data_IF_190195323943
#
_entry.id   IF_190195323943
#
_cell.length_a   1.000
_cell.length_b   1.000
_cell.length_c   1.000
_cell.angle_alpha   90.00
_cell.angle_beta   90.00
_cell.angle_gamma   90.00
#
_symmetry.space_group_name_H-M   'P 1'
#
loop_
_entity.id
_entity.type
_entity.pdbx_description
1 polymer ?
#
# COMPACT_ATOMS: atom_id res chain seq x y z
N UNK A 1 -2.24 1.49 65.61
CA UNK A 1 -1.07 1.05 64.54
C UNK A 1 -2.44 0.89 63.59
N UNK A 2 -1.66 1.80 62.26
CA UNK A 2 -2.59 2.18 60.84
C UNK A 2 -2.66 1.30 59.61
N UNK A 3 -3.31 0.59 59.70
CA UNK A 3 -2.88 -0.87 58.28
C UNK A 3 -3.39 0.04 57.16
N UNK A 4 -2.23 0.12 56.29
CA UNK A 4 -2.48 0.32 54.88
C UNK A 4 -3.19 -0.25 54.28
N UNK A 5 -4.27 0.30 53.50
CA UNK A 5 -5.14 -0.33 52.49
C UNK A 5 -4.43 -1.37 51.58
N UNK A 6 -4.91 -2.38 51.54
CA UNK A 6 -4.46 -3.55 50.83
C UNK A 6 -4.07 -3.37 48.82
N UNK A 7 -4.85 -2.32 48.71
CA UNK A 7 -5.45 -1.99 47.44
C UNK A 7 -4.07 -0.72 46.47
N UNK A 8 -3.24 0.12 47.64
CA UNK A 8 -2.18 0.81 47.60
C UNK A 8 -0.74 0.06 47.85
N UNK A 9 -1.28 -1.28 47.85
CA UNK A 9 0.29 -2.18 47.04
C UNK A 9 0.99 -1.73 45.55
N UNK A 10 1.67 -0.81 45.64
CA UNK A 10 2.31 -0.86 44.36
C UNK A 10 2.94 -1.75 43.41
N UNK A 11 2.40 -2.17 42.35
CA UNK A 11 2.13 -3.13 41.32
C UNK A 11 4.08 -3.43 41.29
N UNK A 12 4.78 -2.47 41.68
CA UNK A 12 6.34 -2.99 41.85
C UNK A 12 6.94 -3.87 43.04
N UNK A 13 5.96 -3.87 44.63
CA UNK A 13 5.93 -4.51 45.59
C UNK A 13 6.06 -6.38 45.53
N UNK A 14 6.11 -6.63 44.28
CA UNK A 14 6.44 -8.26 43.99
C UNK A 14 7.85 -7.82 44.26
N UNK A 15 8.16 -8.53 45.39
CA UNK A 15 9.97 -9.13 45.55
C UNK A 15 10.79 -9.73 44.66
N UNK A 16 11.50 -9.25 44.49
CA UNK A 16 12.34 -9.76 43.44
C UNK A 16 13.06 -10.96 43.91
N UNK A 17 13.02 -11.44 44.52
CA UNK A 17 13.02 -12.90 45.15
C UNK A 17 11.59 -14.10 44.54
N UNK A 18 10.72 -13.15 44.59
CA UNK A 18 9.31 -14.18 44.23
C UNK A 18 10.02 -13.92 42.47
N UNK A 19 10.28 -12.99 41.64
CA UNK A 19 10.19 -12.81 40.47
C UNK A 19 11.55 -13.98 39.83
N UNK A 20 12.28 -14.04 40.60
CA UNK A 20 13.49 -14.58 40.20
C UNK A 20 13.56 -15.98 40.21
N UNK A 21 12.63 -16.96 41.40
CA UNK A 21 12.71 -18.26 42.18
C UNK A 21 12.71 -19.12 41.25
N UNK A 22 11.21 -18.80 40.58
CA UNK A 22 10.73 -19.77 39.68
C UNK A 22 11.48 -19.99 37.99
N UNK A 23 12.18 -18.79 38.01
CA UNK A 23 12.74 -18.61 36.44
C UNK A 23 13.97 -19.25 36.41
N UNK A 24 14.29 -20.86 35.96
CA UNK A 24 15.41 -21.68 35.25
C UNK A 24 15.69 -21.23 33.91
N UNK A 25 16.99 -20.23 34.26
CA UNK A 25 17.51 -19.72 33.04
C UNK A 25 17.27 -20.69 31.94
N UNK A 26 16.65 -20.69 30.69
CA UNK A 26 17.53 -21.66 29.92
C UNK A 26 18.09 -20.37 28.81
N UNK A 27 19.42 -20.12 29.01
CA UNK A 27 20.03 -19.56 28.32
C UNK A 27 20.41 -20.21 26.87
N UNK A 28 19.53 -21.47 26.62
CA UNK A 28 20.43 -21.60 24.96
C UNK A 28 19.96 -21.05 24.05
N UNK A 29 21.29 -21.16 23.11
CA UNK A 29 21.38 -20.37 21.60
C UNK A 29 20.71 -21.72 21.12
N UNK A 30 20.37 -21.38 19.17
CA UNK A 30 19.74 -21.83 18.68
C UNK A 30 20.20 -21.39 17.10
N UNK A 31 19.95 -22.02 16.55
CA UNK A 31 20.92 -21.47 15.45
C UNK A 31 19.32 -21.69 13.87
N UNK A 32 19.53 -20.44 13.36
CA UNK A 32 18.72 -20.44 13.05
C UNK A 32 19.24 -19.79 11.01
N UNK A 33 18.88 -20.84 10.37
CA UNK A 33 19.30 -20.17 8.53
C UNK A 33 18.31 -19.65 8.14
N UNK A 34 18.81 -17.99 7.50
CA UNK A 34 17.35 -17.49 6.29
C UNK A 34 18.22 -17.28 5.25
N UNK A 35 18.01 -17.41 3.97
CA UNK A 35 18.49 -17.67 2.64
C UNK A 35 19.81 -18.09 2.60
N UNK A 36 20.24 -18.99 3.54
CA UNK A 36 21.91 -19.37 3.63
C UNK A 36 22.25 -18.80 4.75
N UNK A 37 22.03 -17.61 5.25
CA UNK A 37 22.75 -17.16 6.54
C UNK A 37 22.31 -17.71 7.80
N UNK A 38 23.23 -18.08 8.58
CA UNK A 38 23.16 -18.28 9.57
C UNK A 38 23.08 -17.59 11.35
N UNK A 39 22.15 -17.54 11.75
CA UNK A 39 21.71 -16.34 12.98
C UNK A 39 22.00 -17.54 14.30
N UNK A 40 22.65 -17.43 15.34
CA UNK A 40 22.65 -17.58 16.86
C UNK A 40 22.26 -16.81 17.62
N UNK A 41 21.06 -16.85 18.19
CA UNK A 41 20.28 -16.15 18.73
C UNK A 41 19.44 -16.75 20.06
N UNK A 42 19.38 -16.04 21.12
CA UNK A 42 19.20 -16.67 22.17
C UNK A 42 18.00 -17.31 22.11
N UNK A 43 17.59 -18.59 22.91
CA UNK A 43 16.20 -19.41 23.07
C UNK A 43 14.91 -18.55 23.48
N UNK A 44 15.28 -17.88 24.81
CA UNK A 44 14.97 -16.94 25.42
C UNK A 44 14.20 -15.91 25.20
N UNK A 45 14.87 -15.36 24.21
CA UNK A 45 14.61 -13.73 24.26
C UNK A 45 13.67 -14.26 22.56
N UNK A 46 13.95 -15.09 22.38
CA UNK A 46 12.78 -15.53 20.79
C UNK A 46 11.19 -15.77 21.97
N UNK A 47 11.20 -16.82 22.58
CA UNK A 47 10.53 -17.29 22.89
C UNK A 47 9.15 -16.62 23.79
N UNK A 48 10.32 -15.11 24.88
CA UNK A 48 9.79 -14.61 25.27
C UNK A 48 8.33 -13.34 24.74
N UNK A 49 8.61 -13.21 23.47
CA UNK A 49 7.85 -12.19 22.36
C UNK A 49 7.55 -12.92 21.88
N UNK A 50 7.47 -14.27 21.30
CA UNK A 50 6.86 -15.03 20.33
C UNK A 50 6.19 -16.41 20.92
N UNK A 51 4.85 -16.61 20.55
CA UNK A 51 3.97 -17.77 20.64
C UNK A 51 4.85 -18.90 19.94
N UNK A 52 4.69 -18.27 18.66
CA UNK A 52 5.22 -19.33 17.59
C UNK A 52 6.80 -20.06 17.82
N UNK A 53 8.03 -19.05 18.03
CA UNK A 53 9.07 -19.45 18.55
C UNK A 53 8.65 -20.38 19.79
N UNK A 54 7.59 -20.08 20.36
CA UNK A 54 7.96 -20.82 21.70
C UNK A 54 7.43 -22.78 21.75
N UNK A 55 5.96 -22.58 20.44
CA UNK A 55 5.65 -23.41 20.19
C UNK A 55 6.62 -24.28 19.23
N UNK A 56 7.83 -23.65 18.37
CA UNK A 56 8.09 -24.50 17.92
C UNK A 56 9.48 -25.40 18.38
N UNK A 57 10.13 -24.26 19.53
CA UNK A 57 10.90 -25.41 20.35
C UNK A 57 10.46 -25.97 21.27
N UNK A 58 8.68 -26.42 21.48
CA UNK A 58 8.63 -27.66 22.58
C UNK A 58 8.26 -28.45 21.84
N UNK A 59 8.79 -28.40 20.03
CA UNK A 59 9.33 -29.57 19.36
C UNK A 59 9.90 -30.53 19.89
N UNK A 60 9.91 -32.02 19.81
CA UNK A 60 10.62 -33.04 19.70
C UNK A 60 12.12 -32.52 18.44
N UNK A 61 12.95 -32.14 18.41
CA UNK A 61 13.93 -32.05 17.75
C UNK A 61 15.14 -32.63 17.61
N UNK A 62 16.17 -33.16 16.48
CA UNK A 62 17.81 -33.68 16.71
C UNK A 62 18.21 -32.35 17.12
N UNK A 63 19.18 -32.45 17.72
CA UNK A 63 19.74 -31.53 18.49
C UNK A 63 20.72 -30.69 17.14
N UNK A 64 20.80 -31.02 16.22
CA UNK A 64 22.21 -31.13 14.95
C UNK A 64 21.51 -29.55 13.51
N UNK A 65 20.09 -30.08 13.91
CA UNK A 65 19.83 -29.14 12.50
C UNK A 65 19.43 -27.72 12.45
N UNK A 66 20.12 -26.85 11.97
CA UNK A 66 19.48 -25.39 12.28
C UNK A 66 18.22 -25.66 11.56
N UNK A 67 17.30 -24.57 12.05
CA UNK A 67 16.19 -24.24 11.54
C UNK A 67 15.93 -22.81 10.67
N UNK A 68 15.19 -23.82 9.41
CA UNK A 68 15.90 -22.83 8.55
C UNK A 68 14.19 -22.30 8.03
N UNK A 69 14.24 -20.47 8.12
CA UNK A 69 13.29 -20.05 7.99
C UNK A 69 13.04 -19.05 6.04
N UNK A 70 11.60 -19.22 6.04
CA UNK A 70 11.65 -18.50 4.37
C UNK A 70 11.39 -17.43 4.81
N UNK A 71 12.43 -16.27 4.94
CA UNK A 71 12.67 -14.90 5.14
C UNK A 71 13.54 -14.39 4.38
N UNK A 72 13.48 -13.01 3.95
CA UNK A 72 14.50 -12.31 3.55
C UNK A 72 15.64 -12.48 4.71
N UNK A 73 16.83 -11.92 4.60
CA UNK A 73 17.83 -11.82 5.33
C UNK A 73 17.87 -10.50 5.96
N UNK A 74 17.75 -9.18 4.80
CA UNK A 74 17.35 -7.76 5.81
C UNK A 74 16.23 -7.83 6.89
N UNK A 75 14.92 -8.46 6.33
CA UNK A 75 13.80 -8.82 7.01
C UNK A 75 13.87 -8.92 8.93
N UNK A 76 14.34 -10.38 8.22
CA UNK A 76 15.01 -11.05 9.65
C UNK A 76 15.93 -10.30 10.54
N UNK A 77 17.04 -9.71 9.90
CA UNK A 77 18.08 -9.02 10.65
C UNK A 77 17.02 -7.91 11.22
N UNK A 78 16.63 -7.08 10.49
CA UNK A 78 16.08 -5.74 11.42
C UNK A 78 15.09 -6.22 12.66
N UNK A 79 14.66 -7.59 12.03
CA UNK A 79 13.95 -7.95 13.40
C UNK A 79 14.33 -8.11 14.53
N UNK A 80 15.93 -9.27 14.22
CA UNK A 80 16.66 -9.30 15.44
C UNK A 80 17.17 -8.25 16.02
N UNK A 81 17.84 -7.16 15.02
CA UNK A 81 18.20 -6.34 15.57
C UNK A 81 17.52 -5.49 16.87
N UNK A 82 15.99 -5.51 16.56
CA UNK A 82 15.19 -4.40 17.49
C UNK A 82 15.05 -5.79 18.70
N UNK A 83 15.04 -7.06 18.67
CA UNK A 83 15.15 -8.06 19.98
C UNK A 83 15.85 -7.90 20.62
N UNK A 84 17.59 -7.64 20.07
CA UNK A 84 18.98 -7.41 20.84
C UNK A 84 19.30 -5.69 21.19
N UNK A 85 18.55 -5.05 20.65
CA UNK A 85 19.16 -3.48 20.80
C UNK A 85 18.78 -3.23 22.25
N UNK A 86 19.24 -2.82 23.05
CA UNK A 86 18.96 -1.76 24.52
C UNK A 86 18.31 -0.43 23.81
N UNK A 87 17.63 -0.04 24.77
CA UNK A 87 16.98 1.36 24.85
C UNK A 87 17.21 2.45 24.29
N UNK A 88 19.32 2.82 24.62
CA UNK A 88 19.45 3.77 24.43
C UNK A 88 20.32 3.35 22.76
N UNK A 89 20.38 2.56 22.46
CA UNK A 89 21.00 1.89 20.56
C UNK A 89 19.21 2.22 19.73
N UNK A 90 18.59 1.70 20.31
CA UNK A 90 17.40 2.01 19.56
C UNK A 90 16.91 3.54 19.43
N UNK A 91 16.78 4.30 20.82
CA UNK A 91 16.39 5.80 20.87
C UNK A 91 17.54 6.60 19.73
N UNK A 92 19.29 6.16 19.86
CA UNK A 92 19.89 6.97 19.18
C UNK A 92 19.82 6.41 17.40
N UNK A 93 19.73 4.94 17.16
CA UNK A 93 18.83 5.03 15.79
C UNK A 93 18.11 5.50 14.98
N UNK A 94 17.04 5.97 15.90
CA UNK A 94 15.55 6.89 15.66
C UNK A 94 15.81 7.85 15.41
N UNK A 95 17.31 8.76 15.85
CA UNK A 95 17.68 9.71 15.77
C UNK A 95 18.16 10.44 14.56
N UNK A 96 19.32 9.31 14.23
CA UNK A 96 20.24 8.90 13.18
C UNK A 96 20.08 9.03 11.94
N UNK A 97 18.84 8.27 11.69
CA UNK A 97 18.30 7.45 10.64
C UNK A 97 17.89 8.28 9.47
N UNK A 98 17.60 8.49 9.03
CA UNK A 98 16.63 8.97 7.52
C UNK A 98 15.54 8.08 7.97
N UNK A 99 14.37 9.35 7.49
CA UNK A 99 12.97 8.64 7.28
C UNK A 99 12.56 7.43 6.38
N UNK A 100 13.29 7.45 5.40
CA UNK A 100 13.02 6.31 4.69
C UNK A 100 13.73 5.04 5.29
N UNK A 101 14.94 5.16 5.90
CA UNK A 101 15.52 4.15 6.22
C UNK A 101 14.89 3.39 7.60
N UNK A 102 14.31 4.54 7.99
CA UNK A 102 13.07 4.31 9.75
C UNK A 102 12.23 3.74 9.19
N UNK A 103 11.57 4.34 7.84
CA UNK A 103 10.10 3.38 7.67
C UNK A 103 10.18 2.03 7.33
N UNK A 104 11.74 1.87 6.25
CA UNK A 104 11.59 0.48 5.91
C UNK A 104 12.36 -0.74 6.75
N UNK A 105 13.02 0.37 7.99
CA UNK A 105 13.36 -1.04 9.14
C UNK A 105 11.95 -1.11 9.74
N UNK A 106 11.70 -0.11 10.10
CA UNK A 106 9.88 -0.50 11.16
C UNK A 106 8.73 -1.65 10.39
N UNK A 107 9.14 -1.19 9.30
CA UNK A 107 7.95 -2.23 8.34
C UNK A 107 8.65 -3.82 8.20
N UNK A 108 10.12 -3.56 8.17
CA UNK A 108 10.61 -5.18 8.46
C UNK A 108 10.35 -5.85 9.66
N UNK A 109 10.47 -5.09 11.06
CA UNK A 109 10.16 -5.13 12.05
C UNK A 109 8.57 -5.68 12.36
N UNK A 110 7.91 -4.75 11.82
CA UNK A 110 6.36 -5.16 12.23
C UNK A 110 5.66 -6.33 10.98
N UNK A 111 6.82 -6.17 9.74
CA UNK A 111 6.11 -7.84 9.04
C UNK A 111 6.50 -9.16 10.00
N UNK A 112 7.90 -8.75 10.56
CA UNK A 112 8.75 -10.12 11.29
C UNK A 112 7.38 -10.31 12.42
N UNK A 113 7.52 -9.46 13.30
CA UNK A 113 6.51 -9.40 14.60
C UNK A 113 5.07 -9.69 14.66
N UNK A 114 4.76 -9.00 13.59
CA UNK A 114 3.08 -10.11 12.91
C UNK A 114 3.26 -11.42 12.27
N UNK A 115 4.08 -12.08 11.63
CA UNK A 115 4.51 -13.65 11.21
C UNK A 115 4.64 -14.14 12.44
N UNK A 116 5.58 -14.24 13.36
CA UNK A 116 5.79 -14.57 14.85
C UNK A 116 5.05 -13.97 15.97
N UNK A 117 3.83 -13.38 15.76
CA UNK A 117 2.61 -13.35 16.92
C UNK A 117 3.34 -12.89 17.46
N UNK A 118 4.09 -11.45 17.33
CA UNK A 118 4.75 -10.86 18.39
C UNK A 118 4.08 -9.91 18.53
N UNK A 119 2.67 -9.75 19.37
CA UNK A 119 1.57 -8.97 19.12
C UNK A 119 2.31 -7.13 19.58
N UNK A 120 2.72 -7.59 21.06
CA UNK A 120 3.31 -5.73 21.11
C UNK A 120 4.25 -5.38 20.40
N UNK A 121 4.70 -5.99 20.15
CA UNK A 121 6.24 -5.36 18.77
C UNK A 121 5.43 -4.82 17.31
N UNK A 122 4.53 -5.93 17.06
CA UNK A 122 3.75 -5.30 15.90
C UNK A 122 3.00 -4.43 15.75
N UNK A 123 2.01 -3.99 17.04
CA UNK A 123 1.15 -3.09 17.67
C UNK A 123 2.07 -1.70 17.51
N UNK A 124 3.24 -1.87 18.65
CA UNK A 124 4.21 -0.76 18.70
C UNK A 124 4.84 -0.03 17.36
N UNK A 125 5.15 -1.39 15.99
CA UNK A 125 5.75 -0.83 15.09
C UNK A 125 4.92 -0.39 13.97
N UNK A 126 3.38 -1.04 14.10
CA UNK A 126 2.45 0.02 13.29
C UNK A 126 2.23 1.40 13.59
N UNK A 127 2.34 1.58 15.11
CA UNK A 127 2.22 2.70 14.90
C UNK A 127 3.14 3.73 14.91
N UNK A 128 4.55 3.66 14.79
CA UNK A 128 5.63 3.90 14.42
C UNK A 128 5.98 3.93 12.64
N UNK A 129 4.86 3.37 12.15
CA UNK A 129 4.38 3.25 10.63
C UNK A 129 3.70 4.73 10.67
N UNK A 130 2.78 4.34 11.45
CA UNK A 130 1.32 5.57 11.30
C UNK A 130 2.20 7.11 11.08
N UNK A 131 3.39 6.90 12.03
CA UNK A 131 4.18 8.46 11.86
C UNK A 131 5.15 8.42 11.37
N UNK A 132 5.52 7.61 10.71
CA UNK A 132 6.54 7.52 9.60
C UNK A 132 6.04 8.03 8.34
N UNK A 133 4.85 7.72 8.09
CA UNK A 133 4.39 7.37 6.08
C UNK A 133 4.33 8.96 5.89
N UNK A 134 3.45 9.83 6.25
CA UNK A 134 3.70 11.33 5.74
C UNK A 134 4.83 11.93 5.08
N UNK A 135 6.12 11.31 6.49
CA UNK A 135 7.26 12.15 5.96
C UNK A 135 8.25 11.30 5.36
N UNK A 136 7.55 9.97 4.51
CA UNK A 136 8.34 9.18 4.38
C UNK A 136 8.57 9.51 2.76
N UNK A 137 8.16 10.19 1.91
CA UNK A 137 8.29 11.26 0.44
C UNK A 137 8.09 9.60 -0.74
N UNK A 138 9.31 9.59 -1.37
CA UNK A 138 9.03 8.54 -2.83
C UNK A 138 10.16 7.40 -1.55
N UNK A 139 9.09 6.24 -2.13
CA UNK A 139 9.38 4.77 -1.56
C UNK A 139 9.85 4.58 -2.69
N UNK A 140 10.51 3.22 -2.43
CA UNK A 140 11.41 2.14 -3.30
C UNK A 140 10.49 1.48 -3.19
N UNK A 141 10.84 0.46 -4.89
CA UNK A 141 9.92 -0.28 -4.79
C UNK A 141 9.85 -1.99 -4.05
N UNK A 142 10.95 -1.85 -3.49
CA UNK A 142 11.56 -3.13 -2.99
C UNK A 142 10.55 -2.87 -1.32
N UNK A 143 10.56 -1.85 -0.63
CA UNK A 143 9.80 -0.96 0.53
C UNK A 143 8.14 -0.80 0.03
N UNK A 144 7.78 -0.71 -1.41
CA UNK A 144 6.47 -1.13 -1.53
C UNK A 144 5.86 -2.45 -1.68
N UNK A 145 7.15 -3.01 -1.97
CA UNK A 145 6.59 -4.97 -2.15
C UNK A 145 6.61 -5.78 -0.84
N UNK A 146 7.35 -4.75 0.21
CA UNK A 146 7.59 -5.38 1.41
C UNK A 146 6.16 -5.02 2.98
N UNK A 147 5.88 -3.92 1.81
CA UNK A 147 4.61 -3.54 2.27
C UNK A 147 3.45 -3.88 2.08
N UNK A 148 3.35 -4.10 0.82
CA UNK A 148 1.75 -4.57 0.60
C UNK A 148 1.68 -6.52 0.88
N UNK A 149 3.12 -7.05 1.65
CA UNK A 149 2.80 -8.56 1.84
C UNK A 149 2.58 -8.40 3.58
N UNK A 150 3.32 -6.91 3.97
CA UNK A 150 2.54 -6.88 5.74
C UNK A 150 1.32 -6.65 5.79
N UNK A 151 0.80 -5.82 4.64
CA UNK A 151 -0.39 -5.18 4.67
C UNK A 151 -1.15 -6.13 4.18
N UNK A 152 -1.15 -7.41 3.34
CA UNK A 152 -2.28 -8.18 3.15
C UNK A 152 -2.35 -9.35 4.18
N UNK A 153 -1.04 -9.70 4.70
CA UNK A 153 -1.10 -10.61 6.57
C UNK A 153 -1.89 -9.45 7.77
N UNK A 154 -2.12 -8.74 7.80
CA UNK A 154 -2.08 -7.75 8.52
C UNK A 154 -3.69 -7.03 8.47
N UNK A 155 -4.36 -7.30 7.15
CA UNK A 155 -5.93 -6.48 6.86
C UNK A 155 -6.93 -7.31 8.09
N UNK A 156 -6.73 -8.41 8.86
CA UNK A 156 -7.58 -9.01 9.54
C UNK A 156 -7.42 -8.31 11.11
N UNK A 157 -6.14 -7.94 11.58
CA UNK A 157 -6.05 -7.37 12.59
C UNK A 157 -6.22 -5.73 12.38
N UNK A 158 -5.54 -4.78 11.62
CA UNK A 158 -5.47 -3.61 11.58
C UNK A 158 -6.15 -3.09 10.19
N UNK A 159 -7.56 -3.00 9.83
CA UNK A 159 -7.83 -2.90 8.33
C UNK A 159 -7.89 -1.16 8.78
N UNK A 160 -7.85 -0.22 9.21
CA UNK A 160 -7.44 0.95 9.42
C UNK A 160 -6.52 1.51 8.85
N UNK A 161 -5.46 0.76 9.08
CA UNK A 161 -4.05 1.42 8.86
C UNK A 161 -4.01 0.46 7.40
N UNK A 162 -4.43 -0.44 6.89
CA UNK A 162 -4.21 -0.64 5.30
C UNK A 162 -4.89 0.59 4.45
N UNK A 163 -6.21 0.87 4.75
CA UNK A 163 -7.23 2.13 4.50
C UNK A 163 -5.86 3.67 4.01
N UNK A 164 -5.40 3.83 5.36
CA UNK A 164 -5.03 5.05 5.69
C UNK A 164 -3.49 5.11 4.72
N UNK A 165 -2.89 3.77 4.29
CA UNK A 165 -1.50 3.65 3.89
C UNK A 165 -1.87 3.44 2.36
N UNK A 166 -2.78 2.87 2.16
CA UNK A 166 -3.69 2.77 0.38
C UNK A 166 -4.53 4.44 -0.22
N UNK A 167 -4.51 5.02 0.78
CA UNK A 167 -5.12 6.49 0.51
C UNK A 167 -3.70 7.37 0.59
N UNK A 168 -2.64 7.06 1.35
CA UNK A 168 -1.59 7.86 1.22
C UNK A 168 -0.71 7.66 0.12
N UNK A 169 -0.48 6.14 -0.80
CA UNK A 169 -0.24 5.96 -2.03
C UNK A 169 -1.42 6.54 -3.10
N UNK A 170 -2.50 6.91 -3.01
CA UNK A 170 -3.59 7.32 -4.07
C UNK A 170 -3.06 8.57 -3.96
N UNK A 171 -2.78 9.09 -2.83
CA UNK A 171 -2.23 10.76 -2.77
C UNK A 171 -0.72 11.07 -3.92
N UNK A 172 0.25 9.82 -3.10
CA UNK A 172 1.32 10.30 -4.16
C UNK A 172 1.64 10.16 -5.13
N UNK A 173 0.71 9.35 -5.67
CA UNK A 173 0.45 9.31 -7.23
C UNK A 173 0.01 10.13 -7.88
N UNK A 174 -0.93 10.46 -6.86
CA UNK A 174 -1.23 11.88 -7.46
C UNK A 174 -0.76 13.40 -7.85
N UNK A 175 0.01 13.41 -6.41
CA UNK A 175 1.47 14.66 -6.33
C UNK A 175 2.59 13.86 -7.24
N UNK A 176 2.86 12.68 -7.91
CA UNK A 176 3.69 12.07 -8.31
C UNK A 176 3.98 12.95 -10.01
N UNK A 177 5.42 13.33 -10.15
CA UNK A 177 5.83 13.75 -11.17
C UNK A 177 6.25 12.48 -12.67
N UNK A 178 6.16 11.41 -11.66
CA UNK A 178 6.73 10.18 -12.75
C UNK A 178 5.26 9.23 -12.42
N UNK A 179 4.38 8.71 -12.62
CA UNK A 179 3.05 8.11 -12.50
C UNK A 179 3.95 6.68 -13.42
N UNK A 180 4.08 6.69 -14.42
CA UNK A 180 4.82 5.72 -15.01
C UNK A 180 5.68 4.29 -13.96
N UNK A 181 6.25 5.29 -12.85
CA UNK A 181 6.76 4.39 -12.03
C UNK A 181 6.19 3.88 -11.26
N UNK A 182 5.12 4.40 -11.35
CA UNK A 182 3.85 4.01 -9.98
C UNK A 182 3.71 2.82 -10.60
N UNK A 183 3.29 2.81 -11.74
CA UNK A 183 2.37 1.31 -12.78
C UNK A 183 3.91 0.34 -12.50
N UNK A 184 4.65 0.54 -12.97
CA UNK A 184 5.76 -0.38 -13.25
C UNK A 184 5.63 -1.04 -11.68
N UNK A 185 5.67 -0.35 -10.72
CA UNK A 185 5.70 -1.21 -9.20
C UNK A 185 4.74 -1.22 -8.83
N UNK A 186 3.27 -1.22 -9.23
CA UNK A 186 2.35 -1.36 -8.61
C UNK A 186 1.77 -2.75 -9.57
N UNK A 187 2.75 -3.13 -10.83
CA UNK A 187 2.68 -4.36 -11.60
C UNK A 187 2.91 -5.06 -11.48
N UNK A 188 4.32 -5.31 -10.67
CA UNK A 188 5.07 -6.05 -9.90
C UNK A 188 4.76 -6.39 -8.43
N UNK A 189 3.79 -5.43 -8.03
CA UNK A 189 2.90 -5.61 -6.56
C UNK A 189 1.70 -6.80 -6.97
N UNK A 190 0.72 -7.03 -8.62
CA UNK A 190 -0.16 -7.26 -8.53
C UNK A 190 -1.27 -6.37 -7.72
N UNK A 191 -0.94 -4.89 -7.70
CA UNK A 191 -1.83 -4.76 -6.87
C UNK A 191 -2.70 -4.05 -7.79
N UNK A 192 -3.55 -4.18 -8.10
CA UNK A 192 -5.03 -3.68 -9.24
C UNK A 192 -5.25 -2.23 -9.01
N UNK A 193 -5.35 -1.81 -7.74
CA UNK A 193 -6.07 -0.57 -7.32
C UNK A 193 -5.02 0.56 -7.08
N UNK A 194 -3.53 0.36 -6.77
CA UNK A 194 -2.28 1.20 -7.58
C UNK A 194 -1.91 1.29 -8.84
N UNK A 195 -2.44 0.18 -9.56
CA UNK A 195 -2.58 0.27 -11.19
C UNK A 195 -3.13 1.30 -11.59
N UNK A 196 -4.32 0.82 -11.72
CA UNK A 196 -6.03 1.84 -11.62
C UNK A 196 -5.34 3.33 -11.25
N UNK A 197 -4.96 3.76 -10.14
CA UNK A 197 -4.75 5.19 -10.05
C UNK A 197 -3.35 5.58 -10.54
N UNK A 198 -2.79 4.88 -11.46
CA UNK A 198 -0.97 5.29 -12.00
C UNK A 198 -1.96 5.39 -13.32
N UNK A 199 -2.64 4.88 -13.69
CA UNK A 199 -3.17 4.62 -15.07
C UNK A 199 -3.93 6.05 -15.58
N UNK A 200 -5.09 6.33 -14.36
CA UNK A 200 -6.02 7.72 -14.16
C UNK A 200 -4.40 8.64 -14.32
N UNK A 201 -3.86 8.55 -13.48
CA UNK A 201 -2.90 9.55 -13.37
C UNK A 201 -2.01 10.14 -14.82
N UNK A 202 -1.40 8.94 -15.19
CA UNK A 202 -0.68 8.91 -16.61
C UNK A 202 -1.79 9.66 -17.23
N UNK A 203 -2.92 9.80 -17.82
CA UNK A 203 -3.86 9.86 -18.53
C UNK A 203 -4.25 11.49 -18.33
N UNK A 204 -4.07 12.22 -17.08
CA UNK A 204 -4.36 13.22 -16.44
C UNK A 204 -3.46 13.98 -17.14
N UNK A 205 -2.15 13.60 -17.06
CA UNK A 205 -1.25 14.24 -16.91
C UNK A 205 -0.72 14.33 -18.57
N UNK A 206 -1.25 13.77 -19.60
CA UNK A 206 -1.37 13.99 -21.08
C UNK A 206 0.02 13.73 -21.62
N UNK A 207 0.96 13.03 -20.90
CA UNK A 207 1.92 12.74 -21.42
C UNK A 207 2.44 12.28 -22.80
N UNK A 208 3.12 13.09 -23.52
CA UNK A 208 3.33 13.42 -24.70
C UNK A 208 4.52 12.17 -24.77
N UNK A 209 5.19 11.50 -23.92
CA UNK A 209 5.92 10.47 -23.57
C UNK A 209 5.51 9.31 -23.79
N UNK A 210 4.35 9.08 -23.36
CA UNK A 210 3.14 7.56 -23.20
C UNK A 210 3.65 6.67 -24.64
N UNK A 211 4.47 7.26 -25.51
CA UNK A 211 4.40 6.77 -26.63
C UNK A 211 5.91 5.82 -26.68
N UNK A 212 7.32 6.81 -26.21
CA UNK A 212 8.36 7.00 -26.42
C UNK A 212 8.92 5.78 -24.86
N UNK A 213 8.23 6.11 -23.95
CA UNK A 213 8.92 5.55 -22.72
C UNK A 213 8.79 4.27 -22.51
N UNK A 214 9.91 3.60 -23.00
CA UNK A 214 10.22 1.81 -22.92
C UNK A 214 9.80 1.20 -21.82
N UNK A 215 9.55 1.52 -20.48
CA UNK A 215 8.83 1.26 -19.46
C UNK A 215 7.42 0.72 -19.78
N UNK A 216 6.84 1.09 -20.06
CA UNK A 216 5.22 0.61 -20.88
C UNK A 216 5.32 -0.47 -21.82
N UNK A 217 4.83 -1.85 -21.26
CA UNK A 217 4.37 -2.41 -21.99
C UNK A 217 3.66 -2.18 -23.29
N UNK A 218 3.45 -3.26 -24.18
CA UNK A 218 2.43 -2.71 -25.17
C UNK A 218 1.20 -3.24 -25.05
N UNK A 219 1.11 -3.32 -23.75
CA UNK A 219 -0.51 -3.65 -23.12
C UNK A 219 -0.52 -2.47 -22.64
N UNK A 220 -0.07 -2.01 -21.96
CA UNK A 220 0.05 -0.55 -20.93
C UNK A 220 -0.47 0.46 -21.83
N UNK A 221 0.25 0.67 -23.11
CA UNK A 221 -0.08 1.66 -24.35
C UNK A 221 -1.40 1.37 -24.72
N UNK A 222 -1.70 0.52 -24.77
CA UNK A 222 -3.09 0.18 -25.56
C UNK A 222 -4.20 0.12 -24.85
N UNK A 223 -3.90 0.22 -22.79
CA UNK A 223 -4.96 0.68 -21.95
C UNK A 223 -4.81 1.60 -22.12
N UNK A 224 -3.68 2.85 -21.94
CA UNK A 224 -3.98 4.31 -21.91
C UNK A 224 -4.53 4.47 -23.24
N UNK A 225 -4.37 4.28 -24.09
CA UNK A 225 -4.82 4.77 -25.59
C UNK A 225 -6.47 4.70 -25.51
N UNK A 226 -6.66 3.44 -25.00
CA UNK A 226 -8.11 2.65 -24.71
C UNK A 226 -8.72 3.71 -24.19
N UNK A 227 -8.49 3.93 -22.90
CA UNK A 227 -8.98 4.97 -21.55
C UNK A 227 -8.65 6.40 -21.94
N UNK A 228 -7.92 6.88 -22.30
CA UNK A 228 -7.96 8.20 -23.73
C UNK A 228 -8.88 8.34 -24.16
N UNK A 229 -9.35 6.89 -25.52
CA UNK A 229 -10.55 7.38 -25.84
C UNK A 229 -12.00 7.72 -25.10
N UNK A 230 -12.16 6.73 -24.44
CA UNK A 230 -13.38 6.45 -23.94
C UNK A 230 -13.36 8.03 -22.60
N UNK A 231 -12.42 8.68 -22.25
CA UNK A 231 -12.73 9.78 -21.40
C UNK A 231 -13.39 10.97 -22.23
N UNK A 232 -13.03 10.94 -23.40
CA UNK A 232 -12.84 11.92 -24.54
C UNK A 232 -14.54 11.64 -24.70
N UNK A 233 -15.37 10.50 -25.06
CA UNK A 233 -16.38 10.24 -25.27
C UNK A 233 -17.45 10.72 -23.87
N UNK A 234 -17.20 10.54 -22.45
CA UNK A 234 -18.15 11.02 -21.68
C UNK A 234 -17.86 11.83 -21.71
N UNK A 235 -16.86 13.20 -21.92
CA UNK A 235 -16.75 14.30 -21.79
C UNK A 235 -17.56 15.48 -23.12
N UNK A 236 -17.78 14.74 -24.11
CA UNK A 236 -18.49 14.67 -25.36
C UNK A 236 -20.02 14.72 -25.41
N UNK A 237 -20.45 13.90 -23.88
CA UNK A 237 -21.56 13.24 -23.98
C UNK A 237 -22.44 14.52 -23.46
N UNK A 238 -21.51 15.14 -22.38
CA UNK A 238 -22.08 16.31 -21.51
C UNK A 238 -22.80 17.58 -21.76
N UNK A 239 -22.82 17.98 -23.15
CA UNK A 239 -22.55 19.21 -23.80
C UNK A 239 -23.94 19.28 -24.87
N UNK A 240 -24.42 18.24 -25.43
CA UNK A 240 -25.54 18.25 -26.43
C UNK A 240 -26.76 18.12 -25.53
N UNK A 241 -26.74 17.57 -24.50
CA UNK A 241 -28.34 17.61 -23.62
C UNK A 241 -28.82 18.81 -23.21
N UNK A 242 -27.74 19.71 -22.50
CA UNK A 242 -28.37 21.07 -21.90
C UNK A 242 -28.19 22.28 -22.90
N UNK A 243 -28.35 21.94 -24.51
CA UNK A 243 -28.52 22.71 -25.30
C UNK A 243 -30.38 22.42 -25.66
N UNK A 244 -30.85 21.32 -25.51
CA UNK A 244 -32.28 21.47 -26.16
C UNK A 244 -33.02 21.47 -25.85
N UNK A 245 -32.88 21.79 -23.85
CA UNK A 245 -34.00 22.36 -23.01
C UNK A 245 -33.69 23.51 -22.67
N UNK A 246 -33.07 24.14 -23.45
CA UNK A 246 -32.81 26.13 -22.51
C UNK A 246 -33.72 26.93 -24.18
N UNK A 247 -34.66 25.98 -24.93
CA UNK A 247 -35.30 26.46 -25.82
C UNK A 247 -36.83 26.17 -25.86
N UNK A 248 -37.25 25.87 -24.95
CA UNK A 248 -38.54 25.59 -24.32
C UNK A 248 -39.04 25.62 -22.71
N UNK A 249 -38.82 27.16 -22.40
CA UNK A 249 -39.62 27.05 -21.56
C UNK A 249 -39.26 29.01 -20.56
N UNK A 250 -39.96 29.23 -21.00
CA UNK A 250 -40.11 30.86 -20.41
C UNK A 250 -41.23 30.78 -18.81
N UNK A 251 -40.28 31.44 -17.65
CA UNK A 251 -41.66 31.35 -16.71
C UNK A 251 -40.80 30.89 -15.23
N UNK A 252 -40.94 31.94 -14.64
CA UNK A 252 -40.93 32.31 -13.16
C UNK A 252 -40.32 31.64 -12.17
N UNK A 253 -39.71 32.24 -10.96
CA UNK A 253 -39.34 32.64 -9.36
C UNK A 253 -38.80 31.26 -8.60
N UNK A 254 -37.76 31.39 -8.34
CA UNK A 254 -37.31 31.13 -7.05
C UNK A 254 -38.05 30.39 -5.82
N UNK A 255 -37.65 29.61 -4.94
CA UNK A 255 -36.82 29.54 -3.87
C UNK A 255 -35.73 28.71 -3.37
N UNK A 256 -34.42 29.04 -2.98
CA UNK A 256 -33.55 28.76 -2.01
C UNK A 256 -33.40 26.97 -1.51
N UNK A 257 -32.19 26.57 -2.00
CA UNK A 257 -31.81 25.15 -1.25
C UNK A 257 -30.61 25.13 -1.28
N UNK A 258 -29.70 25.27 -0.25
CA UNK A 258 -29.09 24.41 0.49
C UNK A 258 -27.21 24.07 -0.04
N UNK A 259 -26.64 24.80 0.78
CA UNK A 259 -25.00 24.40 0.57
C UNK A 259 -25.14 22.30 0.49
N UNK A 260 -24.19 22.37 -0.83
CA UNK A 260 -23.91 21.14 -1.49
C UNK A 260 -22.49 21.17 -1.66
N UNK A 261 -21.08 21.05 -0.89
CA UNK A 261 -19.60 21.00 -1.24
C UNK A 261 -19.79 19.97 -1.89
N UNK A 262 -19.93 19.55 -3.04
CA UNK A 262 -20.17 18.94 -4.42
C UNK A 262 -19.05 19.04 -5.12
N UNK A 263 -17.71 18.72 -4.92
CA UNK A 263 -16.36 18.85 -5.42
C UNK A 263 -16.96 18.65 -7.55
N UNK A 264 -17.07 20.27 -7.57
CA UNK A 264 -16.97 20.55 -9.29
C UNK A 264 -15.49 19.98 -9.80
N UNK A 265 -15.50 18.92 -10.14
CA UNK A 265 -14.31 18.45 -11.28
C UNK A 265 -14.36 19.04 -12.41
N UNK A 266 -14.57 20.37 -12.33
CA UNK A 266 -13.86 20.78 -13.89
C UNK A 266 -12.69 20.50 -14.74
N UNK A 267 -13.19 19.80 -15.99
CA UNK A 267 -13.09 18.96 -16.71
C UNK A 267 -12.67 20.18 -18.04
N UNK A 268 -11.91 21.23 -17.73
CA UNK A 268 -11.20 22.17 -18.36
C UNK A 268 -10.17 22.04 -19.18
N UNK A 269 -9.34 21.61 -18.52
CA UNK A 269 -7.80 21.31 -18.82
C UNK A 269 -7.99 20.23 -19.90
N UNK A 270 -8.48 19.19 -20.75
CA UNK A 270 -8.83 18.53 -21.57
C UNK A 270 -9.66 19.32 -22.79
N UNK A 271 -10.39 19.77 -22.44
CA UNK A 271 -10.63 20.62 -23.73
C UNK A 271 -9.91 21.26 -24.49
N UNK A 272 -9.31 22.22 -23.78
CA UNK A 272 -8.44 22.97 -24.26
C UNK A 272 -7.27 22.84 -25.06
N UNK A 273 -6.78 21.20 -25.11
CA UNK A 273 -5.47 20.67 -25.86
C UNK A 273 -6.13 20.16 -26.75
N UNK A 274 -7.17 19.30 -26.72
CA UNK A 274 -7.42 18.39 -27.59
C UNK A 274 -8.23 19.54 -28.86
N UNK A 275 -8.47 20.52 -28.86
CA UNK A 275 -9.14 21.77 -29.49
C UNK A 275 -7.88 21.48 -31.03
N UNK A 276 -6.48 21.55 -30.07
CA UNK A 276 -5.34 21.89 -31.29
C UNK A 276 -5.00 20.84 -32.23
N UNK A 277 -5.24 19.73 -31.50
CA UNK A 277 -4.81 18.44 -33.09
C UNK A 277 -5.88 17.04 -32.65
N UNK A 278 -6.66 16.87 -33.08
CA UNK A 278 -7.72 15.59 -32.91
C UNK A 278 -6.76 14.74 -33.69
N UNK A 279 -6.24 14.55 -34.61
CA UNK A 279 -5.60 13.56 -35.85
C UNK A 279 -4.44 13.06 -34.51
N UNK A 280 -3.52 13.12 -33.82
CA UNK A 280 -2.83 12.85 -32.52
C UNK A 280 -3.42 11.62 -32.10
N UNK A 281 -4.28 11.29 -31.95
CA UNK A 281 -5.46 10.61 -30.81
C UNK A 281 -5.96 10.07 -30.92
N UNK A 282 -6.82 9.94 -32.54
CA UNK A 282 -7.66 9.04 -33.43
C UNK A 282 -7.17 7.86 -33.73
N UNK A 283 -8.25 6.78 -32.95
CA UNK A 283 -7.40 5.17 -33.38
C UNK A 283 -8.56 5.18 -34.76
N UNK A 284 -7.39 5.02 -35.63
CA UNK A 284 -8.17 4.66 -37.39
C UNK A 284 -9.22 3.49 -37.28
N UNK A 285 -10.05 3.53 -37.67
CA UNK A 285 -11.39 2.19 -37.86
C UNK A 285 -10.32 1.33 -38.09
N UNK A 286 -8.97 1.09 -39.08
CA UNK A 286 -8.21 0.04 -38.93
C UNK A 286 -7.53 -0.47 -38.15
N UNK A 287 -6.66 0.66 -37.41
CA UNK A 287 -6.12 0.37 -35.86
C UNK A 287 -6.95 -0.31 -34.64
N UNK A 288 -8.34 -0.20 -34.44
CA UNK A 288 -9.19 -0.54 -34.15
C UNK A 288 -9.69 -1.93 -33.94
N UNK A 289 -9.63 -2.65 -35.62
CA UNK A 289 -9.85 -3.64 -36.06
C UNK A 289 -9.03 -4.76 -35.67
N UNK A 290 -7.33 -4.09 -35.73
CA UNK A 290 -6.32 -4.64 -35.86
C UNK A 290 -6.43 -5.00 -34.48
N UNK A 291 -6.00 -4.34 -33.26
CA UNK A 291 -5.85 -4.18 -32.23
C UNK A 291 -7.46 -5.39 -31.58
N UNK A 292 -8.69 -5.61 -32.20
CA UNK A 292 -9.72 -6.32 -31.40
C UNK A 292 -8.40 -7.57 -32.49
N UNK A 293 -8.32 -7.74 -33.42
CA UNK A 293 -8.71 -9.17 -34.28
C UNK A 293 -7.20 -9.56 -32.81
N UNK A 294 -5.64 -8.96 -33.01
CA UNK A 294 -4.68 -9.58 -32.34
C UNK A 294 -4.95 -9.92 -30.62
N UNK A 295 -5.76 -9.35 -29.97
CA UNK A 295 -6.22 -9.96 -28.70
C UNK A 295 -7.77 -10.83 -28.62
N UNK A 296 -8.23 -11.03 -29.74
CA UNK A 296 -9.69 -11.98 -29.56
C UNK A 296 -10.70 -11.48 -28.87
N UNK A 297 -10.53 -10.31 -28.63
CA UNK A 297 -11.89 -9.13 -28.16
C UNK A 297 -12.69 -8.74 -29.11
N UNK A 298 -14.39 -8.82 -28.80
CA UNK A 298 -15.09 -8.19 -29.81
C UNK A 298 -15.58 -6.51 -29.34
N UNK A 299 -14.71 -6.28 -28.41
CA UNK A 299 -15.17 -4.62 -28.33
C UNK A 299 -13.75 -3.83 -27.25
N UNK A 300 -13.44 -2.98 -27.83
CA UNK A 300 -12.14 -1.66 -26.68
C UNK A 300 -13.16 -2.13 -25.08
N UNK A 301 -14.21 -2.07 -25.18
CA UNK A 301 -14.72 -2.03 -23.74
C UNK A 301 -14.51 -3.60 -23.24
N UNK A 302 -14.32 -4.98 -23.80
CA UNK A 302 -14.04 -6.08 -23.14
C UNK A 302 -12.81 -6.08 -22.75
N UNK A 303 -11.26 -5.23 -23.23
CA UNK A 303 -10.30 -5.12 -23.13
C UNK A 303 -10.10 -3.92 -21.59
N UNK A 304 -10.98 -2.79 -22.05
CA UNK A 304 -11.00 -2.13 -20.86
C UNK A 304 -11.54 -3.04 -19.48
N UNK A 305 -12.94 -3.52 -19.29
CA UNK A 305 -13.69 -4.44 -18.30
C UNK A 305 -12.99 -5.40 -17.66
N UNK A 306 -11.87 -5.87 -18.25
CA UNK A 306 -10.55 -7.10 -18.49
C UNK A 306 -9.22 -6.09 -17.81
N UNK A 307 -9.28 -4.92 -18.04
CA UNK A 307 -8.44 -3.66 -17.35
C UNK A 307 -8.49 -3.69 -16.01
N UNK A 308 -7.35 -3.00 -14.94
CA UNK A 308 -7.44 -2.34 -14.11
C UNK A 308 -8.64 -1.40 -14.28
N UNK A 309 -8.28 -0.82 -14.94
CA UNK A 309 -9.13 0.81 -15.38
C UNK A 309 -10.54 0.53 -15.00
N UNK A 310 -11.28 -0.55 -16.09
CA UNK A 310 -12.25 -1.20 -15.65
C UNK A 310 -13.11 -0.83 -14.42
N UNK A 311 -12.68 -1.29 -13.61
CA UNK A 311 -12.87 -1.68 -12.08
C UNK A 311 -13.20 -0.34 -11.01
N UNK A 312 -12.70 1.01 -12.14
CA UNK A 312 -12.24 2.15 -10.84
C UNK A 312 -13.43 3.17 -11.75
N UNK A 313 -13.38 3.17 -13.17
CA UNK A 313 -14.39 3.78 -13.63
C UNK A 313 -16.01 3.49 -13.52
N UNK A 314 -15.90 1.90 -13.31
CA UNK A 314 -17.87 1.49 -12.86
C UNK A 314 -17.95 1.86 -11.54
N UNK A 315 -17.01 2.47 -10.69
CA UNK A 315 -17.22 2.87 -9.64
C UNK A 315 -17.61 4.59 -9.61
N UNK A 316 -16.94 4.86 -10.41
CA UNK A 316 -17.42 6.37 -10.38
C UNK A 316 -18.61 6.72 -11.29
N UNK A 317 -19.12 5.63 -11.99
CA UNK A 317 -20.60 5.99 -12.88
C UNK A 317 -21.63 6.25 -11.85
N UNK A 318 -22.39 7.28 -11.80
CA UNK A 318 -22.98 8.07 -11.30
C UNK A 318 -23.99 7.01 -10.99
N UNK A 319 -24.85 6.31 -10.00
CA UNK A 319 -26.12 5.22 -9.68
C UNK A 319 -27.06 5.64 -10.94
N UNK A 320 -27.40 5.22 -11.76
CA UNK A 320 -28.75 5.52 -12.70
C UNK A 320 -29.90 5.32 -11.91
N UNK A 321 -30.37 6.58 -11.61
CA UNK A 321 -31.48 6.92 -10.84
C UNK A 321 -32.41 6.33 -11.39
#
# INVERSE_FOLDING_TARGET
MSQVPAYLARPWDVSVAKRTHEYIYDDSTVWLKVEGQMFKVSRRKLTTVSAVFSNLFCLPKTDEEPIKLNHTVEDFKAFLWYLESNHFEFADWMKCSTVPERFARVLSIASMAHFYLCSEISAWATVQLKELLPSCGLIDIGTLKRRHAFSSRASDQEPTFFDQVQSYWCNTIRSSTDPIHWLVASQDLHDQHLQSFAYLQILKLQHATIQSDKRLSVLDRMRLHTGAFNLIIHDGTGTESNYRHARSSGGVSDPQGILSHRTSFRIEVLSEVYATDPARYSITRTQRANLLARYGVKSLWEIFNRSPMGFELSKIAIPSS
#
